data_IF_756945132442
#
_entry.id   IF_756945132442
#
_cell.length_a   1.000
_cell.length_b   1.000
_cell.length_c   1.000
_cell.angle_alpha   90.00
_cell.angle_beta   90.00
_cell.angle_gamma   90.00
#
_symmetry.space_group_name_H-M   'P 1'
#
loop_
_entity.id
_entity.type
_entity.pdbx_description
1 polymer ?
#
# COMPACT_ATOMS: atom_id res chain seq x y z
N UNK A 1 37.79 3.35 11.90
CA UNK A 1 36.78 3.39 11.46
C UNK A 1 35.24 3.37 11.88
N UNK A 2 34.35 4.17 11.30
CA UNK A 2 32.95 4.13 11.57
C UNK A 2 32.24 3.13 10.72
N UNK A 3 31.01 2.45 11.23
CA UNK A 3 30.13 2.02 10.58
C UNK A 3 28.88 1.96 10.89
N UNK A 4 28.07 2.04 9.32
CA UNK A 4 26.90 2.66 9.03
C UNK A 4 26.04 1.47 9.25
N UNK A 5 24.34 1.45 9.64
CA UNK A 5 23.15 0.90 9.58
C UNK A 5 22.33 1.48 8.98
N UNK A 6 21.00 1.00 8.76
CA UNK A 6 20.03 0.87 8.00
C UNK A 6 18.97 1.31 9.19
N UNK A 7 18.25 2.33 9.44
CA UNK A 7 17.02 2.15 10.29
C UNK A 7 15.51 2.22 9.77
N UNK A 8 15.72 1.68 8.55
CA UNK A 8 14.42 1.34 7.78
C UNK A 8 14.58 0.58 7.11
N UNK A 9 13.83 0.27 6.62
CA UNK A 9 13.85 -1.43 4.73
C UNK A 9 14.75 -0.63 4.18
N UNK A 10 15.66 -1.45 3.70
CA UNK A 10 17.06 -0.48 2.96
C UNK A 10 16.42 -0.84 1.21
N UNK A 11 16.18 0.07 0.19
CA UNK A 11 16.34 -0.05 -0.60
C UNK A 11 17.43 -0.67 -1.45
N UNK A 12 17.14 -1.60 -2.91
CA UNK A 12 18.57 -2.46 -2.83
C UNK A 12 18.81 -3.73 -2.23
N UNK A 13 18.01 -4.30 -1.38
CA UNK A 13 18.04 -5.53 -0.36
C UNK A 13 17.09 -6.47 -1.19
N UNK A 14 17.41 -7.91 -1.95
CA UNK A 14 16.84 -8.16 -2.48
C UNK A 14 15.34 -8.60 -1.54
N UNK A 15 15.22 -9.13 0.15
CA UNK A 15 14.72 -8.96 0.79
C UNK A 15 13.11 -7.77 1.05
N UNK A 16 14.27 -7.10 0.78
CA UNK A 16 13.23 -5.80 0.92
C UNK A 16 11.67 -5.64 0.33
N UNK A 17 11.58 -6.02 -1.16
CA UNK A 17 10.05 -6.16 -1.48
C UNK A 17 9.18 -6.86 -1.09
N UNK A 18 9.78 -8.10 -0.55
CA UNK A 18 9.09 -9.03 0.20
C UNK A 18 8.44 -8.63 1.12
N UNK A 19 9.10 -8.34 2.12
CA UNK A 19 9.03 -7.69 3.45
C UNK A 19 8.02 -6.83 3.44
N UNK A 20 7.91 -5.40 2.46
CA UNK A 20 6.62 -4.66 2.13
C UNK A 20 5.94 -5.11 1.39
N UNK A 21 5.33 -5.97 0.81
CA UNK A 21 4.50 -6.97 0.69
C UNK A 21 3.59 -7.58 1.70
N UNK A 22 4.38 -8.01 2.28
CA UNK A 22 3.78 -8.81 3.83
C UNK A 22 2.85 -7.36 4.66
N UNK A 23 3.74 -6.47 4.84
CA UNK A 23 3.25 -5.27 5.66
C UNK A 23 1.66 -4.67 4.68
N UNK A 24 2.07 -4.79 3.12
CA UNK A 24 0.61 -4.05 2.67
C UNK A 24 -0.01 -5.02 2.89
N UNK A 25 0.11 -6.27 2.41
CA UNK A 25 -0.90 -7.32 2.56
C UNK A 25 -1.96 -7.65 3.97
N UNK A 26 -1.38 -6.92 4.80
CA UNK A 26 -1.78 -6.64 6.00
C UNK A 26 -2.50 -5.48 6.39
N UNK A 27 -2.30 -4.76 5.72
CA UNK A 27 -2.89 -3.60 5.39
C UNK A 27 -3.97 -3.23 5.00
N UNK A 28 -4.10 -3.94 3.99
CA UNK A 28 -5.35 -3.93 2.73
C UNK A 28 -6.40 -5.24 3.42
N UNK A 29 -6.02 -6.34 4.46
CA UNK A 29 -6.62 -6.79 5.12
C UNK A 29 -7.97 -6.27 5.06
N UNK A 30 -8.08 -5.40 6.15
CA UNK A 30 -10.02 -4.74 6.93
C UNK A 30 -10.57 -4.04 5.37
N UNK A 31 -9.69 -3.45 4.31
CA UNK A 31 -10.37 -3.17 2.90
C UNK A 31 -10.43 -4.08 2.15
N UNK A 32 -10.25 -5.21 2.37
CA UNK A 32 -10.86 -6.08 1.44
C UNK A 32 -12.31 -7.51 1.65
N UNK A 33 -11.91 -7.12 3.47
CA UNK A 33 -12.72 -7.67 4.30
C UNK A 33 -14.34 -6.48 4.29
N UNK A 34 -14.16 -5.33 3.78
CA UNK A 34 -15.25 -4.52 3.19
C UNK A 34 -16.01 -4.50 1.65
N UNK A 35 -15.16 -5.82 1.17
CA UNK A 35 -15.61 -5.63 -0.14
C UNK A 35 -14.74 -5.11 -0.93
N UNK A 36 -14.12 -4.22 -0.75
CA UNK A 36 -12.88 -3.61 -1.51
C UNK A 36 -11.95 -4.60 -2.40
N UNK A 37 -12.01 -4.55 -4.09
CA UNK A 37 -11.17 -5.96 -4.18
C UNK A 37 -9.86 -4.99 -4.73
N UNK A 38 -8.75 -5.11 -4.10
CA UNK A 38 -7.13 -4.26 -4.50
C UNK A 38 -6.32 -5.23 -4.80
N UNK A 39 -5.83 -5.15 -6.12
CA UNK A 39 -4.91 -5.80 -6.29
C UNK A 39 -3.30 -5.14 -5.82
N UNK A 40 -2.45 -5.54 -4.84
CA UNK A 40 -1.19 -5.16 -4.97
C UNK A 40 -0.03 -5.71 -5.81
N UNK A 41 0.52 -5.05 -6.40
CA UNK A 41 2.18 -5.47 -7.05
C UNK A 41 3.44 -4.41 -6.31
N UNK A 42 3.87 -5.00 -5.77
CA UNK A 42 5.04 -3.79 -4.84
C UNK A 42 4.54 -2.46 -4.27
N UNK A 43 4.61 -1.58 -5.05
CA UNK A 43 4.49 -0.17 -4.68
C UNK A 43 3.49 0.20 -5.78
N UNK A 44 2.63 -0.79 -6.63
CA UNK A 44 1.52 -0.18 -7.68
C UNK A 44 0.17 -1.17 -7.50
N UNK A 45 -0.79 -0.26 -6.63
CA UNK A 45 -2.18 -1.30 -6.11
C UNK A 45 -3.31 -0.23 -7.30
N UNK A 46 -3.76 -1.35 -8.06
CA UNK A 46 -5.44 -1.34 -8.62
C UNK A 46 -6.48 -1.33 -7.85
N UNK A 47 -7.86 -0.62 -7.90
CA UNK A 47 -8.68 -0.73 -6.80
C UNK A 47 -9.97 -1.34 -8.32
N UNK A 48 -10.20 -2.27 -8.41
CA UNK A 48 -11.45 -3.04 -9.28
C UNK A 48 -12.89 -2.96 -8.53
N UNK A 49 -13.85 -1.91 -9.32
CA UNK A 49 -15.17 -1.57 -9.18
C UNK A 49 -15.86 -2.16 -10.16
N UNK A 50 -17.22 -1.84 -10.31
CA UNK A 50 -18.02 -2.10 -11.28
C UNK A 50 -18.85 -0.93 -11.66
N UNK A 51 -18.32 0.45 -11.01
CA UNK A 51 -19.08 1.96 -11.56
C UNK A 51 -17.63 3.03 -11.19
N UNK A 52 -17.73 3.60 -12.10
CA UNK A 52 -16.86 4.94 -11.80
C UNK A 52 -16.55 5.39 -10.80
N UNK A 53 -18.16 5.33 -9.80
CA UNK A 53 -18.58 6.13 -8.58
C UNK A 53 -18.24 4.87 -7.76
N UNK A 54 -18.28 4.03 -7.80
CA UNK A 54 -18.26 2.53 -6.93
C UNK A 54 -16.57 3.05 -6.47
N UNK A 55 -15.79 3.25 -7.89
CA UNK A 55 -14.34 3.27 -7.65
C UNK A 55 -14.04 4.95 -6.66
N UNK A 56 -14.62 5.37 -7.20
CA UNK A 56 -14.23 7.01 -6.37
C UNK A 56 -14.63 6.72 -4.90
N UNK A 57 -15.83 5.81 -4.48
CA UNK A 57 -16.02 5.73 -3.32
C UNK A 57 -14.79 5.08 -2.60
N UNK A 58 -14.65 3.65 -3.37
CA UNK A 58 -13.67 2.85 -2.82
C UNK A 58 -12.64 3.64 -2.64
N UNK A 59 -11.63 4.21 -3.64
CA UNK A 59 -10.31 5.43 -3.58
C UNK A 59 -10.32 5.85 -2.48
N UNK A 60 -11.50 6.52 -2.08
CA UNK A 60 -11.51 7.91 -0.58
C UNK A 60 -11.64 6.95 0.67
N UNK A 61 -12.09 6.03 0.56
CA UNK A 61 -11.95 4.84 1.35
C UNK A 61 -10.49 4.19 1.84
N UNK A 62 -9.78 3.73 0.44
CA UNK A 62 -8.59 3.28 0.80
C UNK A 62 -7.47 4.51 0.75
N UNK A 63 -7.57 5.25 0.95
CA UNK A 63 -6.59 6.80 0.57
C UNK A 63 -6.98 6.79 1.93
N UNK A 64 -8.00 7.33 2.93
CA UNK A 64 -8.09 7.56 4.02
C UNK A 64 -7.73 6.23 5.34
N UNK A 65 -8.01 5.12 5.12
CA UNK A 65 -7.00 3.97 5.37
C UNK A 65 -5.49 3.93 5.35
N UNK A 66 -4.99 4.49 4.28
CA UNK A 66 -3.57 4.75 3.97
C UNK A 66 -3.12 5.65 5.07
N UNK A 67 -3.78 6.76 5.11
CA UNK A 67 -3.24 8.05 5.56
C UNK A 67 -3.09 7.57 7.12
N UNK A 68 -4.37 7.15 7.69
CA UNK A 68 -3.95 6.81 9.14
C UNK A 68 -3.10 5.36 9.42
N UNK A 69 -2.22 4.78 8.46
CA UNK A 69 -1.52 3.95 8.61
C UNK A 69 0.19 4.75 8.36
N UNK A 70 -0.17 6.25 8.15
CA UNK A 70 0.88 6.72 7.57
C UNK A 70 1.72 6.32 6.58
N UNK A 71 0.91 5.92 5.45
CA UNK A 71 1.49 5.80 4.11
C UNK A 71 1.34 6.85 3.28
N UNK A 72 2.56 7.10 2.80
CA UNK A 72 2.76 8.56 1.90
C UNK A 72 1.83 7.86 0.20
N UNK A 73 1.16 8.55 -0.26
CA UNK A 73 0.33 8.15 -1.54
C UNK A 73 1.02 9.36 -2.73
N UNK A 74 1.62 8.47 -3.60
CA UNK A 74 1.93 10.25 -4.85
C UNK A 74 0.86 10.51 -4.97
N UNK A 75 0.07 11.91 -5.15
CA UNK A 75 -0.49 12.27 -5.84
C UNK A 75 -0.66 12.66 -7.36
N UNK A 76 0.49 13.03 -7.87
CA UNK A 76 1.23 13.65 -8.77
C UNK A 76 1.82 12.53 -9.63
N UNK A 77 1.29 11.16 -9.89
CA UNK A 77 2.18 10.15 -10.43
C UNK A 77 2.01 10.48 -12.20
#
# INVERSE_FOLDING_TARGET
GEAYQYRVLPFGLALSPRTFMKCVDAALVPLRLQGIRILNYIVDWLILAASESLAARHRDVVLAHMKTLGLRLNAKK
#
